data_IF_187737955431
#
_entry.id   IF_187737955431
#
_cell.length_a   1.000
_cell.length_b   1.000
_cell.length_c   1.000
_cell.angle_alpha   90.00
_cell.angle_beta   90.00
_cell.angle_gamma   90.00
#
_symmetry.space_group_name_H-M   'P 1'
#
loop_
_entity.id
_entity.type
_entity.pdbx_description
1 polymer ?
#
# COMPACT_ATOMS: atom_id res chain seq x y z
N UNK A 1 -10.82 -4.79 20.18
CA UNK A 1 -11.55 -4.58 18.70
C UNK A 1 -10.53 -3.59 18.09
N UNK A 2 -10.03 -3.54 17.14
CA UNK A 2 -9.26 -2.31 15.86
C UNK A 2 -9.60 -2.27 14.63
N UNK A 3 -10.15 -1.24 14.74
CA UNK A 3 -9.41 -0.80 12.98
C UNK A 3 -8.47 -0.46 12.39
N UNK A 4 -8.10 -0.81 11.76
CA UNK A 4 -7.01 -0.61 10.84
C UNK A 4 -7.24 -0.61 9.49
N UNK A 5 -6.50 0.62 9.09
CA UNK A 5 -6.34 1.89 7.59
C UNK A 5 -5.10 1.82 7.34
N UNK A 6 -4.45 1.30 5.79
CA UNK A 6 -3.70 1.41 5.15
C UNK A 6 -3.77 2.39 4.52
N UNK A 7 -3.15 3.16 4.14
CA UNK A 7 -2.91 4.66 3.13
C UNK A 7 -1.51 4.49 2.70
N UNK A 8 -1.68 3.96 1.16
CA UNK A 8 -0.42 3.87 0.66
C UNK A 8 -0.17 5.13 0.07
N UNK A 9 1.65 5.86 0.32
CA UNK A 9 2.67 6.96 -0.02
C UNK A 9 3.09 6.69 -1.41
N UNK A 10 3.25 7.30 -2.67
CA UNK A 10 4.04 7.22 -3.72
C UNK A 10 5.17 7.93 -3.85
N UNK A 11 6.08 7.35 -3.88
CA UNK A 11 7.37 8.16 -4.01
C UNK A 11 7.73 8.04 -5.65
N UNK A 12 7.35 7.30 -6.30
CA UNK A 12 7.85 7.00 -7.77
C UNK A 12 6.15 6.30 -8.54
N UNK A 13 6.89 5.93 -9.67
CA UNK A 13 5.29 5.24 -10.73
C UNK A 13 5.39 3.88 -10.09
N UNK A 14 6.71 2.85 -9.49
CA UNK A 14 6.43 1.59 -9.01
C UNK A 14 5.65 1.66 -7.59
N UNK A 15 5.79 2.97 -6.52
CA UNK A 15 4.76 2.74 -6.03
C UNK A 15 3.24 2.90 -6.12
N UNK A 16 3.06 3.87 -6.99
CA UNK A 16 1.80 3.75 -7.38
C UNK A 16 0.90 2.35 -8.39
N UNK A 17 1.99 1.96 -9.12
CA UNK A 17 1.55 0.45 -9.84
C UNK A 17 1.49 -0.41 -8.87
N UNK A 18 1.93 -0.55 -8.02
CA UNK A 18 2.27 -1.38 -6.44
C UNK A 18 0.39 -0.98 -6.02
N UNK A 19 0.16 -0.16 -5.87
CA UNK A 19 -1.18 0.18 -5.27
C UNK A 19 -2.16 0.09 -6.13
N UNK A 20 -2.07 0.30 -7.46
CA UNK A 20 -3.21 -0.16 -8.45
C UNK A 20 -3.39 -1.83 -8.61
N UNK A 21 -2.28 -2.55 -8.46
CA UNK A 21 -2.29 -4.11 -7.95
C UNK A 21 -2.90 -4.42 -6.79
N UNK A 22 -2.84 -3.77 -5.82
CA UNK A 22 -2.93 -4.12 -4.20
C UNK A 22 -4.82 -3.83 -4.43
N UNK A 23 -5.18 -2.92 -5.11
CA UNK A 23 -6.54 -2.40 -5.26
C UNK A 23 -7.30 -2.98 -6.65
N UNK A 24 -7.08 -3.77 -7.51
CA UNK A 24 -6.97 -4.43 -8.72
C UNK A 24 -8.78 -4.92 -8.46
N UNK A 25 -8.85 -5.68 -7.23
CA UNK A 25 -10.43 -6.01 -6.56
C UNK A 25 -10.50 -5.26 -5.46
N UNK A 26 -12.17 -5.20 -5.40
CA UNK A 26 -12.79 -4.31 -4.38
C UNK A 26 -12.96 -5.57 -3.18
N UNK A 27 -12.13 -6.22 -3.08
CA UNK A 27 -12.57 -7.25 -1.89
C UNK A 27 -11.17 -7.01 -0.74
N UNK A 28 -11.26 -6.47 0.44
CA UNK A 28 -10.63 -6.39 1.43
C UNK A 28 -9.83 -7.17 1.64
N UNK A 29 -10.27 -8.45 1.48
CA UNK A 29 -9.08 -10.11 1.82
C UNK A 29 -8.09 -9.72 0.75
N UNK A 30 -8.27 -9.44 -0.49
CA UNK A 30 -7.69 -9.68 -1.81
C UNK A 30 -6.37 -8.40 -1.47
N UNK A 31 -6.87 -7.25 -0.95
CA UNK A 31 -6.27 -6.05 -0.83
C UNK A 31 -5.21 -6.16 0.15
N UNK A 32 -5.20 -6.82 1.44
CA UNK A 32 -4.29 -7.07 2.25
C UNK A 32 -3.49 -8.24 1.64
N UNK A 33 -4.25 -9.15 1.43
CA UNK A 33 -3.03 -10.51 0.62
C UNK A 33 -2.53 -9.71 -0.36
N UNK A 34 -2.45 -8.81 -1.00
CA UNK A 34 -1.80 -8.79 -2.27
C UNK A 34 -0.50 -7.81 -0.98
N UNK A 35 -1.01 -7.00 -0.90
CA UNK A 35 -0.24 -6.19 0.27
C UNK A 35 0.83 -6.63 0.75
N UNK A 36 0.70 -7.70 1.83
CA UNK A 36 1.71 -8.46 2.50
C UNK A 36 2.57 -8.93 1.14
N UNK A 37 2.48 -9.67 0.32
CA UNK A 37 3.19 -9.72 -0.88
C UNK A 37 4.20 -8.58 -1.44
N UNK A 38 3.24 -7.71 -1.78
CA UNK A 38 4.20 -6.49 -2.31
C UNK A 38 5.21 -5.97 -1.18
N UNK A 39 5.25 -5.99 0.11
CA UNK A 39 6.43 -6.03 1.06
C UNK A 39 7.03 -6.86 1.08
N UNK A 40 6.83 -8.54 1.11
CA UNK A 40 7.52 -9.34 1.27
C UNK A 40 8.68 -9.60 0.12
N UNK A 41 7.89 -9.10 -1.20
CA UNK A 41 9.18 -9.12 -2.44
C UNK A 41 9.54 -7.73 -2.99
N UNK A 42 9.31 -7.02 -2.10
CA UNK A 42 9.48 -5.15 -2.08
C UNK A 42 10.83 -4.67 -3.61
N UNK A 43 11.96 -5.58 -2.81
CA UNK A 43 13.02 -5.61 -3.89
C UNK A 43 13.34 -5.94 -5.31
N UNK A 44 11.82 -6.52 -5.48
CA UNK A 44 11.81 -7.51 -6.87
C UNK A 44 11.20 -6.35 -7.54
N UNK A 45 10.45 -5.86 -7.38
CA UNK A 45 9.60 -4.34 -7.62
C UNK A 45 9.70 -2.82 -7.53
N UNK A 46 10.48 -2.83 -6.55
CA UNK A 46 10.76 -1.55 -6.28
C UNK A 46 12.01 -0.89 -6.81
N UNK A 47 13.06 -2.16 -7.34
CA UNK A 47 14.39 -1.30 -7.24
C UNK A 47 15.04 -1.23 -8.72
N UNK A 48 14.11 -1.38 -10.18
CA UNK A 48 14.69 -1.44 -10.92
C UNK A 48 14.26 0.02 -11.87
N UNK A 49 14.46 0.60 -12.95
CA UNK A 49 14.03 1.65 -13.09
C UNK A 49 13.87 1.35 -14.60
N UNK A 50 13.34 0.29 -15.02
CA UNK A 50 12.93 -0.55 -16.01
C UNK A 50 11.75 -0.66 -15.66
N UNK A 51 10.59 -0.22 -16.79
CA UNK A 51 9.09 -0.26 -16.71
C UNK A 51 8.65 -1.65 -16.63
N UNK A 52 9.28 -2.39 -18.02
CA UNK A 52 9.03 -3.75 -17.70
C UNK A 52 8.79 -4.83 -17.30
N UNK A 53 10.45 -4.14 -16.23
CA UNK A 53 10.63 -4.94 -15.19
C UNK A 53 9.65 -4.80 -13.93
N UNK A 54 9.29 -3.62 -13.86
CA UNK A 54 8.50 -4.05 -12.67
C UNK A 54 7.24 -4.21 -12.92
N UNK A 55 6.62 -3.94 -13.88
CA UNK A 55 5.15 -4.74 -14.65
C UNK A 55 5.08 -6.44 -14.58
N UNK A 56 6.23 -6.73 -14.86
CA UNK A 56 6.39 -8.06 -14.63
C UNK A 56 6.29 -8.73 -13.39
N UNK A 57 7.08 -8.08 -12.63
CA UNK A 57 6.82 -8.11 -11.16
C UNK A 57 5.63 -8.33 -10.39
N UNK A 58 4.68 -7.35 -10.69
CA UNK A 58 3.47 -6.89 -9.93
C UNK A 58 2.45 -7.75 -10.50
N UNK A 59 2.78 -8.58 -11.94
CA UNK A 59 1.80 -9.18 -12.88
C UNK A 59 2.15 -11.01 -12.50
N UNK A 60 3.43 -11.40 -11.64
CA UNK A 60 3.61 -12.29 -10.89
C UNK A 60 3.20 -12.18 -9.33
N UNK A 61 3.09 -11.17 -9.00
CA UNK A 61 2.48 -10.95 -7.52
C UNK A 61 0.63 -11.09 -7.78
N UNK A 62 0.30 -10.88 -8.56
CA UNK A 62 -1.00 -10.58 -9.03
C UNK A 62 -1.51 -11.69 -9.66
N UNK A 63 -0.86 -13.07 -9.87
CA UNK A 63 -0.73 -13.98 -10.45
C UNK A 63 -0.67 -15.04 -8.97
N UNK A 64 0.00 -14.75 -8.37
CA UNK A 64 -0.39 -15.30 -6.72
C UNK A 64 -1.19 -15.56 -6.32
N UNK A 65 -1.90 -13.71 -6.21
CA UNK A 65 -3.33 -13.64 -5.85
C UNK A 65 -4.65 -13.85 -6.33
N UNK A 66 -3.84 -14.75 -6.97
CA UNK A 66 -5.70 -15.35 -8.00
C UNK A 66 -6.28 -14.15 -8.98
N UNK A 67 -5.35 -13.18 -9.58
CA UNK A 67 -6.07 -12.02 -10.67
C UNK A 67 -5.07 -12.53 -11.50
N UNK A 68 -6.40 -12.87 -12.98
CA UNK A 68 -5.63 -13.41 -14.55
C UNK A 68 -5.02 -12.39 -15.00
N UNK A 69 -4.17 -13.14 -15.67
CA UNK A 69 -3.10 -11.40 -16.09
C UNK A 69 -4.15 -10.27 -16.95
N UNK A 70 -4.63 -10.70 -17.48
CA UNK A 70 -5.45 -9.35 -18.98
C UNK A 70 -6.48 -8.41 -17.31
N UNK A 71 -6.80 -9.44 -16.44
CA UNK A 71 -7.34 -8.51 -15.38
C UNK A 71 -6.21 -7.51 -14.42
N UNK A 72 -5.26 -8.12 -14.28
CA UNK A 72 -4.20 -7.67 -13.59
C UNK A 72 -3.57 -6.21 -14.44
N UNK A 73 -3.31 -6.54 -15.79
CA UNK A 73 -2.91 -5.37 -16.84
C UNK A 73 -4.22 -4.41 -17.20
N UNK A 74 -5.09 -4.56 -16.98
CA UNK A 74 -6.50 -3.59 -17.18
C UNK A 74 -6.36 -2.76 -15.76
N UNK A 75 -5.73 -3.31 -14.56
CA UNK A 75 -5.53 -2.62 -13.29
C UNK A 75 -4.18 -1.38 -13.74
N UNK A 76 -3.23 -2.10 -14.37
CA UNK A 76 -2.13 -0.42 -14.12
C UNK A 76 -2.65 0.00 -15.13
N UNK A 77 -3.49 -0.40 -16.32
CA UNK A 77 -3.66 0.61 -17.33
C UNK A 77 -5.13 1.58 -17.10
N UNK A 78 -5.58 1.52 -16.06
CA UNK A 78 -6.45 2.49 -15.60
C UNK A 78 -6.25 4.21 -15.07
N UNK A 79 -6.13 4.74 -15.71
CA UNK A 79 -5.52 5.61 -15.71
C UNK A 79 -6.49 6.62 -14.51
N UNK A 80 -7.90 6.69 -14.54
CA UNK A 80 -9.19 7.27 -13.79
C UNK A 80 -8.92 6.68 -12.53
N UNK A 81 -8.54 5.50 -12.39
CA UNK A 81 -8.27 4.73 -11.15
C UNK A 81 -6.74 5.71 -10.48
N UNK A 82 -5.90 5.29 -11.07
CA UNK A 82 -4.74 6.09 -10.58
C UNK A 82 -4.10 7.90 -9.84
N UNK A 83 -5.31 8.57 -11.18
CA UNK A 83 -5.15 9.60 -10.61
C UNK A 83 -6.17 10.03 -9.47
N UNK A 84 -7.29 9.14 -8.97
CA UNK A 84 -8.16 9.05 -7.96
C UNK A 84 -6.98 8.76 -6.89
N UNK A 85 -5.91 7.80 -7.02
CA UNK A 85 -5.41 7.52 -6.14
C UNK A 85 -4.11 8.31 -5.29
N UNK A 86 -3.62 9.12 -6.56
CA UNK A 86 -2.80 10.37 -6.38
C UNK A 86 -3.32 11.49 -5.78
N UNK A 87 -4.48 11.64 -5.77
CA UNK A 87 -5.51 12.67 -5.21
C UNK A 87 -6.31 12.23 -3.58
N UNK A 88 -6.47 11.38 -3.71
CA UNK A 88 -6.58 10.79 -2.22
C UNK A 88 -5.06 10.82 -1.08
N UNK A 89 -3.67 10.07 -1.92
CA UNK A 89 -2.92 10.60 -0.82
C UNK A 89 -2.42 11.89 -1.08
N UNK A 90 -2.68 12.96 -2.34
CA UNK A 90 -2.56 14.12 -1.42
C UNK A 90 -3.35 14.52 -0.78
N UNK A 91 -4.20 14.44 -0.39
CA UNK A 91 -5.60 14.68 0.26
C UNK A 91 -5.05 14.10 1.69
N UNK A 92 -5.33 12.98 1.68
CA UNK A 92 -5.00 12.68 3.26
C UNK A 92 -3.22 13.00 4.13
N UNK A 93 -2.28 13.02 3.08
CA UNK A 93 -0.98 13.35 3.66
C UNK A 93 -0.80 14.85 4.30
N UNK A 94 -1.66 15.43 3.10
CA UNK A 94 -1.59 17.31 3.35
C UNK A 94 -2.64 17.43 5.38
N UNK A 95 -3.38 16.40 4.78
CA UNK A 95 -4.32 16.59 6.33
C UNK A 95 -3.51 15.95 7.61
N UNK A 96 -2.68 14.61 7.81
CA UNK A 96 -2.21 14.52 8.47
C UNK A 96 -0.89 14.96 8.21
N UNK A 97 -0.23 15.72 7.93
CA UNK A 97 1.08 16.40 7.88
C UNK A 97 2.10 14.74 7.81
N UNK A 98 1.82 14.23 6.69
CA UNK A 98 2.92 13.17 6.68
C UNK A 98 3.91 13.58 5.95
N UNK A 99 4.91 12.91 6.62
CA UNK A 99 6.72 13.73 5.84
C UNK A 99 7.41 12.37 5.43
N UNK A 100 6.90 11.45 6.42
CA UNK A 100 8.24 10.29 6.00
C UNK A 100 6.92 9.14 6.49
N UNK A 101 8.04 8.12 5.93
CA UNK A 101 7.19 6.92 5.89
C UNK A 101 8.00 5.56 6.50
N UNK A 102 7.59 4.58 7.56
CA UNK A 102 6.16 4.26 7.83
C UNK A 102 5.55 5.66 8.54
N UNK A 103 4.22 6.03 9.23
CA UNK A 103 4.38 6.72 10.03
C UNK A 103 2.73 5.84 10.55
N UNK A 104 2.42 5.69 11.84
CA UNK A 104 1.21 5.44 12.16
C UNK A 104 0.87 6.46 13.40
N UNK A 105 -0.77 6.57 12.88
CA UNK A 105 -1.62 7.69 13.56
C UNK A 105 -2.40 6.53 14.38
N UNK A 106 -2.65 6.63 15.92
CA UNK A 106 -3.61 5.43 16.58
C UNK A 106 -4.02 6.57 17.78
N UNK A 107 -5.50 6.35 17.18
CA UNK A 107 -6.62 7.04 18.10
C UNK A 107 -6.31 8.76 18.07
N UNK A 108 -5.82 8.84 16.62
CA UNK A 108 -4.85 10.75 16.49
C UNK A 108 -4.36 10.95 17.09
N UNK A 109 -2.89 10.79 17.60
CA UNK A 109 -2.06 10.79 17.69
C UNK A 109 -0.57 10.32 17.06
N UNK A 110 -0.27 11.12 16.44
CA UNK A 110 1.01 10.76 15.54
C UNK A 110 2.20 9.90 15.76
N UNK A 111 2.70 8.87 15.50
CA UNK A 111 4.21 7.81 15.48
C UNK A 111 4.71 7.53 14.26
N UNK A 112 6.25 8.20 13.91
CA UNK A 112 6.35 7.42 13.06
C UNK A 112 7.81 7.06 13.47
N UNK A 113 8.31 6.00 12.61
CA UNK A 113 9.36 4.89 12.95
C UNK A 113 9.52 4.24 14.21
N UNK A 114 8.46 3.22 14.15
CA UNK A 114 8.36 2.45 15.59
C UNK A 114 8.74 1.14 15.12
N UNK A 115 9.40 0.87 15.85
CA UNK A 115 8.87 -1.14 15.86
C UNK A 115 7.85 -1.64 15.97
N UNK A 116 7.84 -2.76 16.05
CA UNK A 116 6.78 -3.66 16.32
C UNK A 116 6.69 -4.00 17.74
N UNK A 117 7.48 -3.96 18.21
CA UNK A 117 6.97 -3.90 20.16
C UNK A 117 6.52 -2.59 20.24
N UNK A 118 7.43 -1.54 20.10
CA UNK A 118 6.77 -0.19 20.77
C UNK A 118 5.01 0.33 20.40
N UNK A 119 4.98 -0.51 18.72
CA UNK A 119 3.54 -0.15 18.11
C UNK A 119 2.68 -1.24 19.27
N UNK A 120 3.07 -2.34 19.33
CA UNK A 120 2.01 -3.10 20.07
C UNK A 120 1.84 -2.70 21.44
N UNK A 121 3.17 -2.16 22.02
CA UNK A 121 2.56 -1.64 23.39
C UNK A 121 1.85 -0.62 23.31
N UNK A 122 1.79 0.81 22.40
CA UNK A 122 0.93 1.54 22.49
C UNK A 122 -0.35 1.11 21.71
N UNK A 123 -0.36 0.31 21.20
CA UNK A 123 -1.92 -0.17 21.22
C UNK A 123 -2.29 -0.99 22.30
N UNK A 124 -2.24 -1.68 22.65
CA UNK A 124 -2.39 -2.48 24.36
C UNK A 124 -2.71 -1.21 25.30
N UNK A 125 -2.02 -0.16 25.12
CA UNK A 125 -2.14 1.05 26.08
C UNK A 125 -3.35 1.55 25.75
N UNK A 126 -3.32 1.76 24.49
CA UNK A 126 -4.80 2.30 23.77
C UNK A 126 -6.48 1.51 24.20
N UNK A 127 -5.86 0.42 24.40
CA UNK A 127 -7.38 -0.91 24.28
C UNK A 127 -7.59 -0.56 25.81
N UNK A 128 -6.94 -0.91 26.58
CA UNK A 128 -6.87 -0.62 27.77
C UNK A 128 -7.39 0.61 28.30
N UNK A 129 -7.84 1.88 28.22
CA UNK A 129 -8.32 3.13 28.35
C UNK A 129 -9.77 2.95 27.71
#
# INVERSE_FOLDING_TARGET
KIKFIHREIYFDRAGLWAALTARCTNMVNHYFGIIDLLYAEQPKWSRSELSDEIVDALLKISAKSGIEKAKAISCLEDQEKALSLVEKFQFYAKRDNIESTPTFIINGKKYTNRSYDELKKIIEKELDN
#
